data_IF_190327680056
#
_entry.id   IF_190327680056
#
_cell.length_a   1.000
_cell.length_b   1.000
_cell.length_c   1.000
_cell.angle_alpha   90.00
_cell.angle_beta   90.00
_cell.angle_gamma   90.00
#
_symmetry.space_group_name_H-M   'P 1'
#
loop_
_entity.id
_entity.type
_entity.pdbx_description
1 polymer ?
#
# COMPACT_ATOMS: atom_id res chain seq x y z
N UNK A 1 -27.97 -5.86 -19.90
CA UNK A 1 -26.72 -5.60 -18.94
C UNK A 1 -25.74 -4.37 -20.39
N UNK A 2 -25.50 -2.96 -20.16
CA UNK A 2 -25.19 -2.96 -21.65
C UNK A 2 -23.35 -3.05 -21.24
N UNK A 3 -22.49 -3.91 -21.77
CA UNK A 3 -21.50 -4.61 -22.27
C UNK A 3 -20.34 -3.23 -22.19
N UNK A 4 -19.61 -3.72 -21.19
CA UNK A 4 -18.27 -3.07 -20.69
C UNK A 4 -17.81 -2.90 -22.19
N UNK A 5 -17.75 -1.03 -22.90
CA UNK A 5 -17.41 -0.59 -24.08
C UNK A 5 -16.24 -0.69 -24.17
N UNK A 6 -15.10 -1.04 -25.03
CA UNK A 6 -13.92 -0.86 -25.32
C UNK A 6 -13.12 0.32 -24.80
N UNK A 7 -12.36 -0.14 -24.05
CA UNK A 7 -10.97 0.63 -23.57
C UNK A 7 -11.21 2.25 -24.40
N UNK A 8 -11.04 3.34 -23.65
CA UNK A 8 -12.07 4.74 -24.01
C UNK A 8 -11.51 5.54 -24.89
N UNK A 9 -9.92 4.66 -25.21
CA UNK A 9 -9.10 5.53 -26.14
C UNK A 9 -8.08 4.73 -26.51
N UNK A 10 -8.23 3.19 -26.60
CA UNK A 10 -6.91 2.39 -26.82
C UNK A 10 -7.12 1.54 -28.32
N UNK A 11 -7.44 2.55 -29.01
CA UNK A 11 -7.64 2.47 -30.68
C UNK A 11 -7.30 3.69 -31.31
N UNK A 12 -6.67 4.43 -30.65
CA UNK A 12 -6.52 5.68 -30.82
C UNK A 12 -4.55 5.74 -30.65
N UNK A 13 -3.53 6.12 -31.76
CA UNK A 13 -2.56 6.01 -31.94
C UNK A 13 -2.28 7.42 -29.96
N UNK A 14 -0.86 7.13 -29.52
CA UNK A 14 -0.35 7.95 -28.38
C UNK A 14 -0.69 9.53 -28.93
N UNK A 15 -0.45 9.80 -30.08
CA UNK A 15 -0.23 11.32 -30.16
C UNK A 15 -1.20 12.45 -30.63
N UNK A 16 -2.76 11.46 -31.08
CA UNK A 16 -3.94 11.38 -31.54
C UNK A 16 -4.60 11.59 -30.11
N UNK A 17 -4.24 11.23 -28.63
CA UNK A 17 -4.98 11.14 -27.59
C UNK A 17 -4.92 12.97 -27.23
N UNK A 18 -6.34 13.30 -27.06
CA UNK A 18 -6.24 14.70 -27.26
C UNK A 18 -6.90 14.90 -25.09
N UNK A 19 -6.94 16.63 -25.03
CA UNK A 19 -7.45 16.86 -23.90
C UNK A 19 -8.47 16.41 -23.51
N UNK A 20 -9.75 16.89 -24.21
CA UNK A 20 -11.07 16.63 -23.85
C UNK A 20 -10.92 15.58 -23.84
N UNK A 21 -10.60 14.57 -24.41
CA UNK A 21 -10.92 12.95 -24.35
C UNK A 21 -10.78 12.53 -23.19
N UNK A 22 -9.62 12.98 -22.67
CA UNK A 22 -8.52 12.35 -21.24
C UNK A 22 -9.89 13.16 -19.84
N UNK A 23 -10.18 14.51 -20.10
CA UNK A 23 -10.82 14.74 -19.23
C UNK A 23 -12.60 14.32 -18.99
N UNK A 24 -13.18 13.77 -20.49
CA UNK A 24 -14.02 13.07 -20.64
C UNK A 24 -14.03 11.81 -19.86
N UNK A 25 -12.91 11.44 -20.06
CA UNK A 25 -12.72 9.58 -19.19
C UNK A 25 -12.32 9.85 -17.60
N UNK A 26 -11.23 11.08 -17.49
CA UNK A 26 -10.95 11.27 -15.83
C UNK A 26 -12.70 11.83 -15.28
N UNK A 27 -13.21 11.96 -15.63
CA UNK A 27 -14.76 13.10 -15.38
C UNK A 27 -15.65 11.31 -15.18
N UNK A 28 -15.81 10.88 -16.51
CA UNK A 28 -16.24 9.47 -15.75
C UNK A 28 -16.01 8.36 -14.71
N UNK A 29 -13.94 8.42 -15.09
CA UNK A 29 -13.74 7.67 -13.40
C UNK A 29 -14.39 8.31 -12.18
N UNK A 30 -14.20 9.34 -12.14
CA UNK A 30 -14.90 10.24 -11.34
C UNK A 30 -15.94 9.72 -11.00
N UNK A 31 -17.22 9.71 -11.79
CA UNK A 31 -18.56 9.54 -11.22
C UNK A 31 -18.69 8.28 -11.04
N UNK A 32 -17.86 7.07 -11.74
CA UNK A 32 -18.19 5.37 -11.12
C UNK A 32 -17.30 4.87 -10.56
N UNK A 33 -16.32 5.25 -10.20
CA UNK A 33 -15.01 4.74 -9.47
C UNK A 33 -14.38 5.40 -8.12
N UNK A 34 -15.22 6.78 -8.17
CA UNK A 34 -14.63 7.73 -6.92
C UNK A 34 -13.05 8.14 -7.29
N UNK A 35 -12.49 9.27 -6.53
CA UNK A 35 -11.60 9.96 -6.27
C UNK A 35 -10.32 9.01 -6.30
N UNK A 36 -10.12 8.13 -5.54
CA UNK A 36 -8.53 7.60 -5.59
C UNK A 36 -8.44 6.86 -6.54
N UNK A 37 -9.32 6.10 -7.36
CA UNK A 37 -9.17 5.41 -8.45
C UNK A 37 -9.07 6.23 -9.23
N UNK A 38 -9.91 7.14 -9.83
CA UNK A 38 -9.79 8.47 -10.96
C UNK A 38 -7.98 9.19 -10.69
N UNK A 39 -7.57 9.34 -9.73
CA UNK A 39 -6.32 9.76 -9.32
C UNK A 39 -4.83 9.07 -9.72
N UNK A 40 -5.64 7.82 -9.44
CA UNK A 40 -4.88 6.63 -9.61
C UNK A 40 -4.13 6.33 -11.18
N UNK A 41 -5.48 6.47 -11.77
CA UNK A 41 -5.49 6.21 -13.20
C UNK A 41 -5.08 7.32 -14.29
N UNK A 42 -5.35 8.77 -13.83
CA UNK A 42 -4.48 9.70 -14.32
C UNK A 42 -2.43 9.86 -13.59
N UNK A 43 -2.50 9.40 -12.76
CA UNK A 43 -1.47 9.12 -12.06
C UNK A 43 -0.05 8.37 -13.43
N UNK A 44 -1.05 6.98 -13.00
CA UNK A 44 -0.59 5.96 -14.09
C UNK A 44 -0.21 6.56 -15.71
N UNK A 45 -1.62 7.20 -16.41
CA UNK A 45 -1.03 7.88 -17.37
C UNK A 45 0.20 8.80 -18.01
N UNK A 46 0.10 9.72 -16.89
CA UNK A 46 1.31 10.40 -17.26
C UNK A 46 2.97 9.60 -16.81
N UNK A 47 2.72 8.58 -16.04
CA UNK A 47 3.96 8.00 -16.25
C UNK A 47 3.88 7.25 -17.49
N UNK A 48 2.80 6.31 -17.86
CA UNK A 48 2.89 6.04 -19.85
C UNK A 48 3.21 7.05 -20.76
N UNK A 49 2.79 8.09 -20.23
CA UNK A 49 3.53 9.33 -21.51
C UNK A 49 4.74 9.26 -21.22
N UNK A 50 5.66 9.29 -20.29
CA UNK A 50 6.80 9.23 -20.67
C UNK A 50 7.27 8.39 -21.26
N UNK A 51 7.12 7.20 -20.97
CA UNK A 51 7.48 5.76 -21.48
C UNK A 51 7.34 6.26 -23.09
N UNK A 52 5.98 6.59 -23.72
CA UNK A 52 5.78 6.56 -25.15
C UNK A 52 6.40 8.18 -25.79
N UNK A 53 6.90 9.10 -24.94
CA UNK A 53 7.74 9.59 -25.36
C UNK A 53 9.35 9.28 -26.18
N UNK A 54 9.57 8.28 -24.66
CA UNK A 54 10.70 8.20 -25.00
C UNK A 54 10.87 6.85 -25.69
N UNK A 55 9.62 6.35 -26.52
CA UNK A 55 9.75 5.75 -27.51
C UNK A 55 9.64 6.28 -28.95
N UNK A 56 8.88 7.61 -29.09
CA UNK A 56 9.02 8.60 -29.55
C UNK A 56 7.65 8.50 -30.87
N UNK A 57 7.05 7.86 -29.65
CA UNK A 57 5.48 8.18 -30.02
C UNK A 57 4.77 9.17 -30.00
N UNK A 58 5.18 9.97 -29.02
CA UNK A 58 4.36 11.39 -28.48
C UNK A 58 5.31 12.66 -28.42
N UNK A 59 5.12 13.47 -28.45
CA UNK A 59 6.12 14.56 -28.13
C UNK A 59 6.31 14.93 -26.70
N UNK A 60 8.11 15.12 -25.94
CA UNK A 60 8.52 14.89 -24.94
C UNK A 60 7.69 16.13 -24.30
N UNK A 61 7.33 16.12 -22.99
CA UNK A 61 6.71 17.28 -22.28
C UNK A 61 5.57 17.95 -22.70
N UNK A 62 4.89 17.07 -23.56
CA UNK A 62 3.36 17.36 -24.04
C UNK A 62 2.53 16.49 -23.54
N UNK A 63 2.30 16.42 -22.59
CA UNK A 63 1.01 15.36 -21.71
C UNK A 63 -0.05 16.26 -21.92
N UNK A 64 -1.51 15.77 -22.75
CA UNK A 64 -2.39 16.39 -22.29
C UNK A 64 -3.04 16.38 -21.38
N UNK A 65 -2.58 15.64 -20.13
CA UNK A 65 -3.72 15.35 -19.51
C UNK A 65 -3.17 16.59 -17.75
N UNK A 66 -1.80 16.67 -18.47
CA UNK A 66 -1.28 17.66 -17.36
C UNK A 66 -2.11 19.14 -17.05
N UNK A 67 -3.18 19.47 -18.21
CA UNK A 67 -4.44 20.62 -17.91
C UNK A 67 -5.29 20.58 -17.13
N UNK A 68 -5.55 18.93 -17.32
CA UNK A 68 -6.92 18.01 -16.04
C UNK A 68 -6.47 18.80 -15.01
N UNK A 69 -7.36 19.92 -13.76
CA UNK A 69 -7.59 19.41 -13.08
C UNK A 69 -7.97 18.30 -11.80
N UNK A 70 -6.91 17.63 -11.50
CA UNK A 70 -7.04 16.34 -10.42
C UNK A 70 -7.81 17.19 -9.61
N UNK A 71 -8.33 16.04 -8.64
CA UNK A 71 -8.62 15.66 -7.26
C UNK A 71 -7.68 14.99 -6.67
N UNK A 72 -7.02 15.50 -6.02
CA UNK A 72 -6.02 15.02 -4.86
C UNK A 72 -7.34 13.84 -3.20
N UNK A 73 -6.93 12.47 -3.85
CA UNK A 73 -7.48 11.88 -2.66
C UNK A 73 -7.09 12.08 -0.87
N UNK A 74 -8.16 12.27 0.02
CA UNK A 74 -7.79 12.78 1.00
C UNK A 74 -6.93 11.76 2.10
N UNK A 75 -6.03 11.78 2.66
CA UNK A 75 -4.56 10.81 3.15
C UNK A 75 -5.26 10.56 3.96
N UNK A 76 -4.68 9.31 4.54
CA UNK A 76 -5.56 8.34 5.35
C UNK A 76 -5.06 9.13 6.82
N UNK A 77 -6.02 9.22 7.59
CA UNK A 77 -5.65 9.65 8.93
C UNK A 77 -6.09 8.66 9.81
N UNK A 78 -6.39 7.67 9.79
CA UNK A 78 -6.79 6.99 10.79
C UNK A 78 -5.43 6.29 11.95
N UNK A 79 -5.91 6.76 12.95
CA UNK A 79 -4.98 6.81 13.97
C UNK A 79 -5.69 5.68 15.74
N UNK A 80 -4.71 4.70 16.00
CA UNK A 80 -5.03 4.32 16.94
C UNK A 80 -4.44 4.55 18.18
N UNK A 81 -4.93 4.56 19.56
CA UNK A 81 -4.33 4.65 20.15
C UNK A 81 -3.87 3.22 21.19
N UNK A 82 -2.76 2.97 22.33
CA UNK A 82 -2.66 2.05 22.56
C UNK A 82 -3.88 1.11 23.53
N UNK A 83 -4.57 1.73 23.85
CA UNK A 83 -6.05 0.84 24.39
C UNK A 83 -6.68 0.45 23.34
N UNK A 84 -6.95 1.22 22.01
CA UNK A 84 -7.65 0.37 21.15
C UNK A 84 -6.39 -0.65 20.52
N UNK A 85 -5.40 -0.37 20.38
CA UNK A 85 -4.31 -1.48 19.52
C UNK A 85 -4.83 -2.55 20.50
N UNK A 86 -4.72 -3.04 21.93
CA UNK A 86 -4.68 -3.87 22.99
C UNK A 86 -6.14 -4.36 22.70
N UNK A 87 -7.07 -3.64 22.63
CA UNK A 87 -8.45 -4.02 22.00
C UNK A 87 -8.36 -5.20 21.29
N UNK A 88 -8.11 -4.57 20.06
CA UNK A 88 -8.23 -5.09 18.61
C UNK A 88 -7.40 -6.70 18.50
N UNK A 89 -6.18 -6.71 19.74
CA UNK A 89 -5.31 -7.82 19.63
C UNK A 89 -6.04 -9.02 20.58
N UNK A 90 -6.60 -8.49 21.94
CA UNK A 90 -7.54 -9.43 22.41
C UNK A 90 -8.50 -9.64 21.92
N UNK A 91 -9.52 -8.80 21.06
CA UNK A 91 -10.82 -9.29 19.94
C UNK A 91 -10.20 -10.03 19.23
N UNK A 92 -9.01 -9.80 18.00
CA UNK A 92 -8.68 -11.10 17.33
C UNK A 92 -8.13 -12.63 18.18
N UNK A 93 -7.51 -12.72 19.20
CA UNK A 93 -7.50 -13.50 19.89
C UNK A 93 -8.42 -14.41 20.46
N UNK A 94 -9.36 -13.46 21.01
CA UNK A 94 -10.93 -14.16 21.42
C UNK A 94 -11.66 -14.99 20.01
N UNK A 95 -11.59 -14.18 18.78
CA UNK A 95 -11.91 -15.09 17.82
C UNK A 95 -11.30 -16.02 17.03
N UNK A 96 -10.41 -16.59 17.83
CA UNK A 96 -9.42 -17.62 17.57
C UNK A 96 -8.20 -17.13 15.85
N UNK A 97 -8.31 -15.69 15.77
CA UNK A 97 -7.57 -15.52 15.00
C UNK A 97 -6.44 -15.13 15.52
N UNK A 98 -5.54 -16.71 15.95
CA UNK A 98 -3.62 -15.98 16.65
C UNK A 98 -2.88 -15.33 15.86
N UNK A 99 -2.91 -15.63 14.83
CA UNK A 99 -2.04 -14.80 13.71
C UNK A 99 -1.80 -13.87 13.93
N UNK A 100 -3.22 -13.43 13.53
CA UNK A 100 -3.82 -11.71 13.36
C UNK A 100 -3.16 -11.13 14.31
N UNK A 101 -3.76 -11.35 15.67
CA UNK A 101 -3.53 -10.78 17.10
C UNK A 101 -2.06 -10.63 17.14
N UNK A 102 -1.06 -11.94 16.97
CA UNK A 102 0.37 -11.73 16.50
C UNK A 102 0.83 -10.58 15.74
N UNK A 103 0.16 -10.51 14.85
CA UNK A 103 0.86 -9.24 13.66
C UNK A 103 0.16 -7.88 14.14
N UNK A 104 -0.84 -8.08 15.05
CA UNK A 104 -1.34 -6.53 15.36
C UNK A 104 -0.21 -6.25 16.38
N UNK A 105 0.24 -6.93 17.49
CA UNK A 105 1.24 -6.60 18.98
C UNK A 105 2.42 -6.49 17.94
N UNK A 106 2.91 -7.29 17.62
CA UNK A 106 4.39 -7.05 16.69
C UNK A 106 4.55 -5.71 15.78
N UNK A 107 3.51 -5.50 15.23
CA UNK A 107 3.43 -4.27 14.48
C UNK A 107 3.32 -2.76 15.06
N UNK A 108 2.39 -3.21 16.88
CA UNK A 108 2.41 -2.11 17.45
C UNK A 108 3.65 -1.67 18.29
N UNK A 109 4.49 -3.04 18.96
CA UNK A 109 5.39 -2.56 19.39
C UNK A 109 7.05 -2.02 18.72
N UNK A 110 6.64 -2.74 17.21
CA UNK A 110 8.29 -2.70 16.73
C UNK A 110 7.86 -1.41 15.56
N UNK A 111 6.71 -0.63 15.29
CA UNK A 111 6.30 0.04 13.90
C UNK A 111 6.71 -0.48 12.51
N UNK A 112 7.36 -1.76 12.75
CA UNK A 112 6.73 -2.37 11.66
C UNK A 112 5.63 -2.52 10.45
N UNK A 113 5.79 -2.39 9.17
CA UNK A 113 4.48 -2.57 8.27
C UNK A 113 4.37 -4.14 8.42
N UNK A 114 2.72 -4.62 8.53
CA UNK A 114 2.38 -5.40 8.64
C UNK A 114 2.78 -6.85 7.62
N UNK A 115 3.15 -5.84 6.50
CA UNK A 115 3.93 -7.02 5.42
C UNK A 115 5.11 -7.13 6.11
N UNK A 116 6.05 -6.78 6.68
CA UNK A 116 7.36 -7.18 7.15
C UNK A 116 7.22 -8.06 8.34
N UNK A 117 5.64 -7.76 9.37
CA UNK A 117 5.71 -8.92 10.21
C UNK A 117 5.81 -9.81 9.73
N UNK A 118 4.91 -10.07 9.07
CA UNK A 118 4.17 -12.07 8.20
C UNK A 118 5.31 -12.31 7.63
N UNK A 119 7.01 -11.75 7.09
CA UNK A 119 7.85 -12.31 6.85
C UNK A 119 9.13 -12.36 7.68
N UNK A 120 8.50 -12.01 8.64
CA UNK A 120 9.38 -12.03 10.31
C UNK A 120 9.96 -14.02 10.24
N UNK A 121 10.73 -13.81 10.87
CA UNK A 121 11.22 -15.66 11.09
C UNK A 121 12.24 -15.40 12.07
N UNK A 122 11.98 -16.74 12.85
CA UNK A 122 12.66 -16.58 14.11
C UNK A 122 14.20 -16.31 14.49
N UNK A 123 14.99 -16.95 13.03
CA UNK A 123 16.43 -16.48 13.02
C UNK A 123 16.79 -15.51 12.84
N UNK A 124 16.31 -14.44 13.15
CA UNK A 124 15.58 -12.60 12.66
C UNK A 124 15.44 -11.98 14.17
N UNK A 125 14.80 -13.12 14.74
CA UNK A 125 14.92 -12.82 16.76
C UNK A 125 16.29 -12.65 17.01
N UNK A 126 16.51 -11.62 18.15
CA UNK A 126 17.77 -11.33 18.75
C UNK A 126 17.10 -10.91 19.97
N UNK A 127 17.81 -11.68 21.10
CA UNK A 127 18.07 -11.24 22.35
C UNK A 127 19.33 -10.37 22.62
N UNK A 128 18.76 -9.44 23.60
CA UNK A 128 19.93 -8.12 23.79
C UNK A 128 19.91 -8.44 25.62
N UNK A 129 20.76 -7.93 26.21
CA UNK A 129 21.09 -8.41 27.60
C UNK A 129 19.75 -7.96 28.56
N UNK A 130 18.75 -7.23 27.93
CA UNK A 130 17.45 -6.78 28.61
C UNK A 130 16.03 -7.04 27.91
N UNK A 131 16.04 -7.28 26.57
CA UNK A 131 15.11 -6.77 25.53
C UNK A 131 14.73 -8.32 24.58
N UNK A 132 13.71 -8.33 23.92
CA UNK A 132 13.90 -9.17 23.02
C UNK A 132 13.82 -8.11 21.37
N UNK A 133 13.80 -8.46 19.99
CA UNK A 133 14.02 -7.69 19.06
C UNK A 133 14.16 -8.65 17.58
N UNK A 134 13.63 -7.87 16.61
CA UNK A 134 14.04 -8.24 15.23
C UNK A 134 14.80 -7.23 14.29
N UNK A 135 16.12 -7.85 13.44
CA UNK A 135 16.89 -7.14 13.00
C UNK A 135 16.31 -7.64 11.53
N UNK A 136 15.77 -6.46 11.12
CA UNK A 136 15.24 -6.33 9.25
C UNK A 136 15.79 -5.98 8.80
N UNK A 137 15.75 -5.89 6.99
CA UNK A 137 15.99 -5.05 5.73
C UNK A 137 14.39 -4.86 6.01
N UNK A 138 13.93 -3.69 5.65
CA UNK A 138 12.35 -3.24 5.49
C UNK A 138 12.23 -3.41 3.63
N UNK A 139 11.28 -4.17 3.18
CA UNK A 139 10.90 -4.63 1.70
C UNK A 139 10.87 -3.38 1.42
N UNK A 140 9.94 -2.34 1.88
CA UNK A 140 9.58 -1.14 1.45
C UNK A 140 10.71 0.24 1.12
N UNK A 141 11.76 0.19 2.00
CA UNK A 141 13.10 1.04 1.85
C UNK A 141 13.87 0.50 2.16
N UNK A 142 14.94 0.37 2.06
CA UNK A 142 16.39 -0.35 1.99
C UNK A 142 17.40 0.24 2.85
N UNK A 143 16.38 0.01 4.53
CA UNK A 143 17.10 0.93 5.42
C UNK A 143 17.03 -0.69 6.81
N UNK A 144 18.18 -1.09 7.12
CA UNK A 144 17.73 -1.84 8.13
C UNK A 144 17.88 -1.09 9.73
N UNK A 145 16.75 -1.86 10.11
CA UNK A 145 15.95 -0.93 11.61
C UNK A 145 16.38 -2.31 12.88
N UNK A 146 17.05 -2.04 13.57
CA UNK A 146 16.44 -2.47 14.82
C UNK A 146 15.08 -2.18 15.83
N UNK A 147 14.27 -3.02 16.31
CA UNK A 147 12.85 -2.56 16.75
C UNK A 147 12.44 -3.55 18.05
N UNK A 148 12.52 -2.88 19.17
CA UNK A 148 12.23 -3.85 19.97
C UNK A 148 10.63 -4.00 20.61
N UNK A 149 10.53 -5.47 20.48
CA UNK A 149 9.28 -6.33 20.70
C UNK A 149 8.72 -6.83 22.21
N UNK A 150 8.20 -5.94 23.00
CA UNK A 150 8.31 -6.10 24.20
C UNK A 150 7.17 -7.57 24.65
N UNK A 151 6.36 -7.87 23.40
CA UNK A 151 5.61 -9.22 23.26
C UNK A 151 6.11 -10.23 23.13
N UNK A 152 7.65 -10.43 22.42
CA UNK A 152 8.20 -11.35 21.95
C UNK A 152 8.41 -12.52 22.98
N UNK A 153 8.69 -11.95 23.84
CA UNK A 153 8.47 -13.02 25.05
C UNK A 153 7.42 -13.83 25.22
N UNK A 154 6.08 -13.47 25.13
CA UNK A 154 5.01 -13.89 25.27
C UNK A 154 4.69 -15.34 24.50
N UNK A 155 3.90 -16.36 25.09
CA UNK A 155 3.79 -17.08 24.57
C UNK A 155 2.53 -17.29 23.58
N UNK A 156 2.13 -15.78 23.44
CA UNK A 156 1.03 -15.83 21.97
C UNK A 156 1.72 -15.42 20.79
N UNK A 157 2.98 -15.39 20.69
CA UNK A 157 3.36 -14.95 19.68
C UNK A 157 4.34 -15.84 19.12
N UNK A 158 4.92 -17.04 19.59
CA UNK A 158 5.54 -17.90 19.30
C UNK A 158 4.97 -19.58 19.82
N UNK A 159 4.15 -19.88 18.97
CA UNK A 159 3.71 -21.53 19.33
C UNK A 159 5.50 -21.92 19.39
N UNK A 160 6.23 -22.02 20.41
CA UNK A 160 7.21 -23.31 20.66
C UNK A 160 6.74 -24.57 20.22
N UNK A 161 6.72 -24.52 19.15
CA UNK A 161 6.30 -26.52 19.22
C UNK A 161 7.26 -26.95 19.77
N UNK A 162 6.02 -27.59 21.02
CA UNK A 162 6.69 -28.76 21.92
C UNK A 162 6.01 -29.74 20.86
N UNK A 163 6.98 -30.09 19.54
CA UNK A 163 6.90 -31.04 19.37
C UNK A 163 8.17 -31.66 18.35
#
# INVERSE_FOLDING_TARGET
MPAIKAAYFADLPPADITLELLDDWYGRLLRVKGVDIAYRAVKTWRSLYNVMAGMKLCPPGSDPSQAIRRQTPPPRHQTWTAGEAVRMVKGAWRAGYRGLACIIAVAWDTSFSPVDVRTLTPAQAMQTAQEWGFLIARSRVARRLSARCRHARSAWCWPMSNR
#
